data_IF_326437871455
#
_entry.id   IF_326437871455
#
_cell.length_a   1.000
_cell.length_b   1.000
_cell.length_c   1.000
_cell.angle_alpha   90.00
_cell.angle_beta   90.00
_cell.angle_gamma   90.00
#
_symmetry.space_group_name_H-M   'P 1'
#
loop_
_entity.id
_entity.type
_entity.pdbx_description
1 polymer ?
#
# COMPACT_ATOMS: atom_id res chain seq x y z
N UNK A 1 0.05 24.13 -5.89
CA UNK A 1 -0.48 23.29 -5.76
C UNK A 1 0.25 22.17 -6.00
N UNK A 2 0.85 20.99 -5.66
CA UNK A 2 1.62 19.98 -5.65
C UNK A 2 0.88 18.80 -5.85
N UNK A 3 1.43 18.72 -7.57
CA UNK A 3 0.44 17.11 -8.03
C UNK A 3 1.83 16.34 -8.57
N UNK A 4 0.99 14.94 -8.14
CA UNK A 4 1.49 13.86 -8.81
C UNK A 4 0.95 13.01 -9.81
N UNK A 5 1.72 13.06 -11.27
CA UNK A 5 0.67 11.76 -12.00
C UNK A 5 1.65 10.11 -11.38
N UNK A 6 0.76 9.59 -10.96
CA UNK A 6 1.21 8.35 -10.40
C UNK A 6 1.17 7.46 -11.35
N UNK A 7 0.41 7.46 -12.19
CA UNK A 7 0.87 6.48 -13.58
C UNK A 7 2.02 6.54 -14.45
N UNK A 8 2.80 7.70 -14.37
CA UNK A 8 3.36 8.07 -14.98
C UNK A 8 5.13 8.23 -14.48
N UNK A 9 4.73 8.72 -12.79
CA UNK A 9 6.11 8.59 -11.66
C UNK A 9 6.71 7.17 -11.91
N UNK A 10 7.79 7.47 -12.00
CA UNK A 10 8.51 6.54 -12.20
C UNK A 10 9.17 5.59 -11.09
N UNK A 11 9.02 4.59 -11.03
CA UNK A 11 9.47 3.70 -10.15
C UNK A 11 10.09 2.36 -10.27
N UNK A 12 11.20 2.00 -9.76
CA UNK A 12 11.69 0.46 -10.15
C UNK A 12 10.83 -0.50 -10.04
N UNK A 13 10.37 -1.43 -10.66
CA UNK A 13 9.48 -2.15 -10.93
C UNK A 13 10.64 -3.58 -9.94
N UNK A 14 9.48 -4.23 -9.11
CA UNK A 14 9.77 -5.49 -8.21
C UNK A 14 11.02 -4.84 -7.07
N UNK A 15 10.46 -3.86 -6.81
CA UNK A 15 11.32 -3.32 -5.50
C UNK A 15 10.61 -3.51 -4.25
N UNK A 16 11.05 -4.02 -3.16
CA UNK A 16 10.39 -3.76 -2.14
C UNK A 16 10.23 -2.84 -1.27
N UNK A 17 11.30 -1.64 -1.57
CA UNK A 17 11.16 -0.23 -1.32
C UNK A 17 10.19 0.55 -1.74
N UNK A 18 9.17 0.81 -1.26
CA UNK A 18 8.15 2.10 -2.10
C UNK A 18 9.30 3.40 -2.53
N UNK A 19 8.54 4.26 -3.15
CA UNK A 19 8.89 5.42 -3.35
C UNK A 19 7.97 6.20 -2.97
N UNK A 20 8.30 7.01 -1.43
CA UNK A 20 7.89 8.13 -1.04
C UNK A 20 7.38 8.67 -1.84
N UNK A 21 6.12 9.27 -2.14
CA UNK A 21 5.77 10.08 -2.79
C UNK A 21 5.84 11.52 -1.90
N UNK A 22 5.02 12.03 -0.72
CA UNK A 22 4.69 12.74 0.05
C UNK A 22 4.99 12.31 1.12
N UNK A 23 5.51 12.78 2.29
CA UNK A 23 5.56 12.77 3.88
C UNK A 23 5.33 14.19 4.80
N UNK A 24 4.46 14.63 4.84
CA UNK A 24 3.95 16.00 5.59
C UNK A 24 2.54 15.83 6.34
N UNK A 25 2.59 17.32 6.67
CA UNK A 25 0.92 17.07 7.44
C UNK A 25 0.37 16.04 7.82
N UNK A 26 0.75 14.86 8.45
CA UNK A 26 0.46 14.22 9.11
C UNK A 26 0.27 12.87 8.33
N UNK A 27 0.49 12.78 6.94
CA UNK A 27 0.13 11.79 6.23
C UNK A 27 1.77 11.28 5.39
N UNK A 28 1.43 10.41 4.95
CA UNK A 28 2.51 9.82 3.81
C UNK A 28 1.93 8.99 3.40
N UNK A 29 2.25 9.12 1.95
CA UNK A 29 2.26 8.41 0.76
C UNK A 29 2.87 7.98 -0.22
N UNK A 30 2.89 6.65 -0.27
CA UNK A 30 3.75 5.89 -0.86
C UNK A 30 3.40 5.40 -2.10
N UNK A 31 4.21 5.17 -3.38
CA UNK A 31 4.20 4.29 -4.32
C UNK A 31 4.62 2.99 -4.47
N UNK A 32 3.70 1.73 -4.94
CA UNK A 32 4.73 0.47 -5.21
C UNK A 32 3.85 -0.26 -6.28
N UNK A 33 4.71 -0.55 -6.46
CA UNK A 33 5.08 -1.42 -8.18
C UNK A 33 5.24 -3.06 -8.08
N UNK A 34 4.49 -3.69 -7.78
CA UNK A 34 4.01 -5.47 -8.26
C UNK A 34 4.57 -5.70 -9.20
N UNK A 35 5.63 -6.69 -9.60
CA UNK A 35 5.44 -7.48 -10.48
C UNK A 35 5.10 -8.61 -10.39
N UNK A 36 4.35 -9.13 -11.42
CA UNK A 36 3.63 -10.49 -11.73
C UNK A 36 4.08 -11.74 -10.40
N UNK A 37 2.92 -11.98 -10.08
CA UNK A 37 3.83 -12.93 -8.98
C UNK A 37 4.41 -12.51 -7.53
N UNK A 38 3.91 -11.04 -8.01
CA UNK A 38 5.12 -10.66 -6.55
C UNK A 38 4.03 -10.25 -5.44
N UNK A 39 4.45 -10.39 -3.99
CA UNK A 39 3.93 -10.46 -3.04
C UNK A 39 4.45 -9.34 -1.54
N UNK A 40 3.64 -8.72 -1.33
CA UNK A 40 3.72 -8.07 0.17
C UNK A 40 3.02 -8.82 1.23
N UNK A 41 4.27 -9.57 2.11
CA UNK A 41 3.98 -10.67 2.91
C UNK A 41 3.50 -9.83 4.18
N UNK A 42 2.59 -10.97 5.54
CA UNK A 42 1.73 -10.47 6.23
C UNK A 42 2.72 -9.20 7.12
N UNK A 43 2.02 -8.03 7.36
CA UNK A 43 2.37 -6.77 7.38
C UNK A 43 0.86 -6.38 8.62
N UNK A 44 1.81 -5.25 9.13
CA UNK A 44 0.80 -4.20 9.66
C UNK A 44 1.62 -2.68 10.24
N UNK A 45 0.44 -1.73 10.17
CA UNK A 45 1.54 -0.37 10.57
C UNK A 45 0.36 0.22 11.20
N UNK A 46 0.78 1.23 12.56
CA UNK A 46 0.00 1.33 12.98
C UNK A 46 -0.79 2.39 13.24
N UNK A 47 -0.39 2.60 11.62
CA UNK A 47 -1.52 3.65 11.31
C UNK A 47 -2.82 3.24 10.46
N UNK A 48 -3.75 4.27 10.02
CA UNK A 48 -4.70 3.87 9.38
C UNK A 48 -3.89 3.63 7.92
N UNK A 49 -4.59 2.94 7.16
CA UNK A 49 -3.95 2.04 5.71
C UNK A 49 -5.09 2.17 4.89
N UNK A 50 -4.77 3.37 3.70
CA UNK A 50 -5.49 3.15 2.88
C UNK A 50 -5.16 2.52 1.25
N UNK A 51 -5.88 1.72 0.48
CA UNK A 51 -4.33 1.66 -0.45
C UNK A 51 -5.55 1.72 -1.91
N UNK A 52 -4.84 2.41 -3.11
CA UNK A 52 -5.72 2.66 -4.45
C UNK A 52 -5.21 1.54 -5.23
N UNK A 53 -5.89 0.46 -6.10
CA UNK A 53 -5.14 -0.12 -6.90
C UNK A 53 -5.23 0.98 -8.30
N UNK A 54 -4.04 1.70 -8.74
CA UNK A 54 -4.14 2.85 -9.81
C UNK A 54 -4.01 1.81 -11.25
N UNK A 55 -2.93 0.66 -11.18
CA UNK A 55 -3.34 -0.14 -12.25
C UNK A 55 -2.97 -1.60 -11.96
N UNK A 56 -3.82 -2.76 -12.88
CA UNK A 56 -3.45 -3.99 -12.24
C UNK A 56 -4.57 -4.64 -11.57
N UNK A 57 -3.97 -5.51 -11.20
CA UNK A 57 -5.65 -6.21 -9.72
C UNK A 57 -4.20 -7.05 -8.31
N UNK A 58 -4.49 -6.64 -7.57
CA UNK A 58 -4.23 -7.19 -6.06
C UNK A 58 -5.18 -8.38 -5.48
N UNK A 59 -4.79 -9.22 -5.03
CA UNK A 59 -5.67 -9.89 -4.15
C UNK A 59 -5.22 -9.56 -2.86
N UNK A 60 -6.26 -9.19 -1.79
CA UNK A 60 -5.45 -9.73 0.00
C UNK A 60 -6.16 -10.69 0.46
N UNK A 61 -5.18 -10.61 1.22
CA UNK A 61 -6.06 -12.02 2.34
C UNK A 61 -5.74 -11.58 3.93
N UNK A 62 -7.03 -11.65 4.39
CA UNK A 62 -6.36 -11.61 6.19
C UNK A 62 -6.06 -12.57 6.57
N UNK A 63 -5.98 -12.49 7.57
CA UNK A 63 -5.58 -13.73 8.91
C UNK A 63 -6.29 -14.89 8.64
N UNK A 64 -7.51 -14.46 8.43
CA UNK A 64 -8.52 -16.09 8.61
C UNK A 64 -8.63 -16.35 7.36
N UNK A 65 -7.62 -16.29 6.13
CA UNK A 65 -7.69 -16.71 5.24
C UNK A 65 -8.37 -16.33 3.90
N UNK A 66 -10.00 -15.03 4.41
CA UNK A 66 -10.16 -14.54 3.30
C UNK A 66 -9.96 -13.74 2.94
N UNK A 67 -10.00 -13.78 1.36
CA UNK A 67 -9.72 -13.20 0.38
C UNK A 67 -10.62 -12.34 -0.42
N UNK A 68 -9.86 -11.10 -0.70
CA UNK A 68 -10.29 -10.26 -1.50
C UNK A 68 -9.92 -9.72 -3.06
N UNK A 69 -10.64 -9.66 -4.27
CA UNK A 69 -9.85 -9.27 -5.15
C UNK A 69 -10.18 -7.71 -5.31
N UNK A 70 -8.77 -6.89 -5.34
CA UNK A 70 -8.98 -5.60 -5.49
C UNK A 70 -8.20 -5.07 -7.36
N UNK A 71 -9.59 -4.89 -7.95
CA UNK A 71 -9.18 -4.46 -9.44
C UNK A 71 -9.21 -3.17 -9.28
N UNK A 72 -8.32 -2.79 -10.70
CA UNK A 72 -8.14 -1.44 -10.71
C UNK A 72 -9.44 -0.11 -10.45
N UNK A 73 -8.79 0.77 -9.74
CA UNK A 73 -10.00 1.61 -8.94
C UNK A 73 -10.11 1.48 -7.88
N UNK A 74 -10.00 0.44 -7.11
CA UNK A 74 -10.36 -0.07 -5.76
C UNK A 74 -9.85 0.77 -4.81
N UNK A 75 -10.71 0.92 -3.90
CA UNK A 75 -10.15 1.70 -2.28
C UNK A 75 -10.10 0.91 -1.63
N UNK A 76 -9.44 0.38 -1.18
CA UNK A 76 -9.37 -0.55 0.36
C UNK A 76 -8.92 0.30 1.64
N UNK A 77 -9.29 0.00 2.82
CA UNK A 77 -8.71 0.18 4.26
C UNK A 77 -8.63 -0.78 5.19
N UNK A 78 -7.61 -1.00 6.02
CA UNK A 78 -7.11 -1.31 6.99
C UNK A 78 -7.24 -0.81 8.22
N UNK A 79 -7.15 -0.93 9.34
CA UNK A 79 -7.65 -0.64 10.26
C UNK A 79 -5.68 -0.67 11.11
N UNK A 80 -5.81 0.34 12.08
CA UNK A 80 -4.09 0.03 12.96
C UNK A 80 -4.37 -0.90 13.08
N UNK A 81 -2.87 -1.90 12.90
CA UNK A 81 -2.38 -2.86 13.59
C UNK A 81 -3.46 -4.33 13.28
N UNK A 82 -4.11 -3.98 11.92
CA UNK A 82 -5.07 -4.96 10.95
C UNK A 82 -3.85 -5.60 10.25
N UNK A 83 -3.72 -6.75 10.45
CA UNK A 83 -2.85 -7.20 9.41
C UNK A 83 -3.15 -8.11 8.57
N UNK A 84 -2.25 -8.06 7.47
CA UNK A 84 -2.98 -8.60 5.80
C UNK A 84 -2.01 -8.62 4.97
N UNK A 85 -2.02 -9.37 3.95
CA UNK A 85 -0.97 -9.65 2.65
C UNK A 85 -1.40 -9.40 1.23
N UNK A 86 -0.72 -9.04 0.67
CA UNK A 86 -1.43 -8.37 -0.87
C UNK A 86 -0.14 -8.96 -1.68
N UNK A 87 -0.98 -9.33 -2.77
CA UNK A 87 -0.47 -10.32 -3.91
C UNK A 87 -1.33 -9.55 -5.04
N UNK A 88 0.04 -9.71 -6.26
CA UNK A 88 -0.17 -9.44 -7.81
C UNK A 88 0.04 -10.40 -8.62
N UNK A 89 -1.21 -11.18 -8.86
CA UNK A 89 -1.06 -12.26 -9.95
C UNK A 89 -0.44 -11.75 -11.13
N UNK A 90 -0.81 -10.43 -11.62
CA UNK A 90 -0.30 -10.48 -12.98
C UNK A 90 0.40 -8.77 -12.66
N UNK A 91 1.08 -8.28 -11.80
CA UNK A 91 1.33 -7.23 -11.81
C UNK A 91 0.41 -5.71 -11.45
N UNK A 92 0.81 -4.95 -10.50
CA UNK A 92 -0.02 -4.07 -10.04
C UNK A 92 0.84 -2.67 -9.25
N UNK A 93 0.16 -2.15 -9.90
CA UNK A 93 0.96 -0.17 -9.50
C UNK A 93 -0.63 0.43 -8.20
N UNK A 94 -0.04 0.06 -7.06
CA UNK A 94 -0.79 0.69 -5.73
C UNK A 94 -0.44 2.16 -5.11
N UNK A 95 -1.07 2.86 -4.49
CA UNK A 95 -0.92 4.15 -3.81
C UNK A 95 -1.11 3.44 -2.18
N UNK A 96 -0.18 4.09 -1.20
CA UNK A 96 -0.54 3.57 0.12
C UNK A 96 -0.15 4.72 0.80
N UNK A 97 -1.75 4.93 1.50
CA UNK A 97 -1.48 6.00 2.36
C UNK A 97 -1.64 5.72 3.88
N UNK A 98 -0.55 6.24 4.11
CA UNK A 98 -0.83 6.38 5.82
C UNK A 98 -1.46 7.69 6.49
N UNK A 99 -2.11 7.31 7.77
CA UNK A 99 -2.33 8.80 8.41
C UNK A 99 -2.74 7.99 9.61
N UNK A 100 -2.68 9.08 10.42
CA UNK A 100 -1.92 10.36 10.97
C UNK A 100 -0.68 9.19 10.98
N UNK A 101 0.24 10.09 10.36
CA UNK A 101 1.96 9.78 9.79
C UNK A 101 3.09 10.75 10.81
N UNK A 102 3.65 9.99 11.56
CA UNK A 102 3.43 9.20 12.15
C UNK A 102 2.62 8.52 13.21
N UNK A 103 2.04 7.56 13.23
CA UNK A 103 1.12 7.51 14.58
C UNK A 103 2.05 7.40 16.20
N UNK A 104 0.55 8.43 16.98
CA UNK A 104 1.61 8.28 17.92
C UNK A 104 2.84 7.27 18.71
N UNK A 105 2.04 6.02 18.55
CA UNK A 105 2.91 4.67 18.95
C UNK A 105 4.24 4.78 18.13
N UNK A 106 4.01 5.07 16.98
CA UNK A 106 4.53 4.25 15.47
C UNK A 106 6.36 3.91 15.91
N UNK A 107 6.77 4.51 17.00
CA UNK A 107 8.59 4.06 17.26
C UNK A 107 8.72 3.63 18.32
N UNK A 108 7.40 3.59 19.31
CA UNK A 108 7.52 2.58 20.06
C UNK A 108 8.04 1.31 19.88
N UNK A 109 8.89 0.50 19.93
CA UNK A 109 8.98 -0.93 19.87
C UNK A 109 8.30 -1.47 19.93
N UNK A 110 7.70 -2.86 19.26
CA UNK A 110 6.95 -3.84 19.13
C UNK A 110 6.41 -4.65 18.38
#
# INVERSE_FOLDING_TARGET
MNKWDLLELDAPAGVRDPIVVVEDDGARAVLIVLEPGQELGEHQVKEHAWVVVLEGAVTAEATDGTQSALPSGTLARWAPAERHTLRSPNGARILLILAPWPAPDHFRGD
#
